data_IF_914916757803
#
_entry.id   IF_914916757803
#
_cell.length_a   1.000
_cell.length_b   1.000
_cell.length_c   1.000
_cell.angle_alpha   90.00
_cell.angle_beta   90.00
_cell.angle_gamma   90.00
#
_symmetry.space_group_name_H-M   'P 1'
#
loop_
_entity.id
_entity.type
_entity.pdbx_description
1 polymer ?
#
# COMPACT_ATOMS: atom_id res chain seq x y z
N UNK A 1 -15.24 8.04 0.52
CA UNK A 1 -14.53 7.21 1.46
C UNK A 1 -13.26 8.43 2.15
N UNK A 2 -13.06 8.30 3.17
CA UNK A 2 -12.19 9.19 4.40
C UNK A 2 -10.87 8.36 3.70
N UNK A 3 -9.77 9.19 4.04
CA UNK A 3 -8.75 8.09 4.03
C UNK A 3 -7.88 7.54 5.17
N UNK A 4 -8.63 7.44 6.05
CA UNK A 4 -9.17 6.25 7.25
C UNK A 4 -9.69 5.13 6.76
N UNK A 5 -10.94 5.36 5.84
CA UNK A 5 -11.13 4.35 5.46
C UNK A 5 -10.87 3.66 4.25
N UNK A 6 -10.10 4.41 3.43
CA UNK A 6 -9.25 3.60 2.48
C UNK A 6 -7.86 3.30 3.10
N UNK A 7 -7.01 3.39 4.20
CA UNK A 7 -6.07 3.07 5.29
C UNK A 7 -6.64 1.48 5.43
N UNK A 8 -7.71 1.77 6.25
CA UNK A 8 -8.34 0.16 6.80
C UNK A 8 -8.63 -0.66 5.91
N UNK A 9 -9.56 -0.58 4.29
CA UNK A 9 -9.28 -1.29 3.55
C UNK A 9 -8.27 -1.60 2.67
N UNK A 10 -7.20 -1.06 3.10
CA UNK A 10 -5.82 -1.26 2.12
C UNK A 10 -5.23 -2.31 3.21
N UNK A 11 -5.29 -2.19 4.71
CA UNK A 11 -5.04 -2.87 5.74
C UNK A 11 -5.95 -4.62 5.55
N UNK A 12 -7.04 -4.25 5.29
CA UNK A 12 -7.85 -5.71 4.97
C UNK A 12 -7.20 -6.69 3.93
N UNK A 13 -7.68 -5.42 3.09
CA UNK A 13 -6.51 -6.31 1.30
C UNK A 13 -5.01 -6.85 1.67
N UNK A 14 -4.41 -5.34 2.67
CA UNK A 14 -3.35 -7.01 2.29
C UNK A 14 -3.07 -7.63 3.33
N UNK A 15 -4.36 -8.07 4.36
CA UNK A 15 -4.22 -8.99 5.86
C UNK A 15 -4.57 -10.39 4.58
N UNK A 16 -5.31 -10.30 3.53
CA UNK A 16 -5.91 -11.40 2.67
C UNK A 16 -5.01 -11.49 1.63
N UNK A 17 -3.67 -10.79 1.36
CA UNK A 17 -2.30 -11.31 0.70
C UNK A 17 -3.02 -10.47 -0.90
N UNK A 18 -3.60 -9.93 -0.80
CA UNK A 18 -3.76 -8.75 -1.91
C UNK A 18 -3.09 -7.18 -2.12
N UNK A 19 -1.72 -7.89 -2.51
CA UNK A 19 -0.55 -7.04 -2.40
C UNK A 19 -1.29 -5.45 -3.24
N UNK A 20 -1.73 -5.79 -4.41
CA UNK A 20 -1.90 -4.63 -5.14
C UNK A 20 -3.22 -3.67 -5.04
N UNK A 21 -3.84 -4.82 -4.74
CA UNK A 21 -5.56 -3.89 -4.04
C UNK A 21 -5.31 -2.95 -2.51
N UNK A 22 -4.48 -3.21 -1.46
CA UNK A 22 -3.80 -2.85 -0.69
C UNK A 22 -2.64 -1.81 -1.08
N UNK A 23 -2.17 -1.47 -2.14
CA UNK A 23 -1.09 -0.24 -2.32
C UNK A 23 -2.24 0.84 -3.11
N UNK A 24 -3.50 0.42 -4.54
CA UNK A 24 -4.54 1.25 -4.71
C UNK A 24 -5.22 1.57 -3.29
N UNK A 25 -5.32 1.32 -2.09
CA UNK A 25 -6.07 1.84 -1.30
C UNK A 25 -5.30 2.76 -0.83
N UNK A 26 -4.08 2.41 -0.58
CA UNK A 26 -2.82 3.31 0.26
C UNK A 26 -2.96 4.31 -0.34
N UNK A 27 -2.47 4.53 -1.85
CA UNK A 27 -2.64 6.00 -2.65
C UNK A 27 -3.50 6.87 -2.72
N UNK A 28 -5.10 5.79 -2.71
CA UNK A 28 -6.56 7.07 -2.25
C UNK A 28 -6.43 7.62 -1.03
N UNK A 29 -5.84 6.63 -0.03
CA UNK A 29 -5.45 7.59 1.31
C UNK A 29 -4.79 8.79 1.56
N UNK A 30 -3.66 8.40 0.63
CA UNK A 30 -2.51 9.45 0.40
C UNK A 30 -2.57 10.65 0.27
N UNK A 31 -3.58 10.68 -1.54
CA UNK A 31 -4.17 11.49 -2.17
C UNK A 31 -5.29 12.73 -1.12
N UNK A 32 -5.68 12.03 -0.29
CA UNK A 32 -6.74 12.43 0.26
C UNK A 32 -6.24 13.22 1.61
N UNK A 33 -4.88 12.70 2.51
CA UNK A 33 -4.18 13.00 3.29
C UNK A 33 -2.97 12.33 3.34
N UNK A 34 -1.96 13.31 2.79
CA UNK A 34 -0.40 12.75 2.66
C UNK A 34 -0.15 12.45 4.48
N UNK A 35 -0.37 12.65 5.41
CA UNK A 35 0.54 12.61 6.43
C UNK A 35 -0.23 11.08 6.89
N UNK A 36 -1.38 10.59 6.48
CA UNK A 36 -2.04 9.19 6.89
C UNK A 36 -0.97 8.17 7.37
N UNK A 37 -1.40 7.45 8.11
CA UNK A 37 -0.56 6.59 8.41
C UNK A 37 -0.28 5.49 7.32
N UNK A 38 -0.56 5.77 6.05
CA UNK A 38 -1.09 4.90 4.58
C UNK A 38 -0.03 5.34 4.15
N UNK A 39 0.99 6.46 3.95
CA UNK A 39 2.06 6.34 3.61
C UNK A 39 3.20 5.29 3.96
N UNK A 40 3.47 5.68 5.27
CA UNK A 40 4.23 4.36 5.75
C UNK A 40 3.81 2.79 5.47
N UNK A 41 2.33 2.56 5.10
CA UNK A 41 1.86 1.32 4.83
C UNK A 41 2.22 1.02 3.47
N UNK A 42 2.14 1.68 2.57
CA UNK A 42 2.66 1.83 1.04
C UNK A 42 4.03 1.44 0.68
N UNK A 43 4.92 1.90 1.87
CA UNK A 43 6.68 2.51 1.80
C UNK A 43 6.80 0.79 1.81
N UNK A 44 6.46 -0.10 2.94
CA UNK A 44 6.48 -1.03 3.83
C UNK A 44 6.22 -2.28 2.59
N UNK A 45 5.16 -2.11 1.97
CA UNK A 45 4.84 -3.08 0.97
C UNK A 45 5.61 -2.95 -0.20
N UNK A 46 5.93 -1.80 -0.47
CA UNK A 46 6.71 -1.47 -2.17
C UNK A 46 8.12 -1.78 -1.78
N UNK A 47 8.79 -1.74 -0.53
CA UNK A 47 9.76 -2.64 0.13
C UNK A 47 9.92 -3.75 0.57
N UNK A 48 9.09 -4.28 0.45
CA UNK A 48 8.61 -6.12 0.65
C UNK A 48 8.67 -6.38 -0.51
N UNK A 49 7.98 -5.66 -1.78
CA UNK A 49 8.10 -5.99 -2.39
C UNK A 49 9.44 -6.31 -3.81
N UNK A 50 10.02 -4.54 -3.12
CA UNK A 50 11.40 -4.52 -3.64
C UNK A 50 12.22 -6.06 -3.45
N UNK A 51 12.14 -6.43 -2.08
CA UNK A 51 12.97 -7.43 -1.35
C UNK A 51 12.37 -8.63 -2.31
N UNK A 52 11.53 -9.03 -2.90
CA UNK A 52 10.78 -10.54 -3.20
C UNK A 52 10.98 -10.44 -4.59
N UNK A 53 10.70 -9.13 -5.25
CA UNK A 53 10.93 -9.17 -7.09
C UNK A 53 12.92 -8.10 -7.41
N UNK A 54 13.98 -8.91 -6.83
CA UNK A 54 15.14 -8.34 -7.19
C UNK A 54 15.45 -8.91 -8.86
N UNK A 55 14.84 -9.85 -9.13
CA UNK A 55 14.88 -10.28 -10.80
C UNK A 55 13.66 -9.85 -11.76
N UNK A 56 12.80 -9.08 -11.61
CA UNK A 56 12.22 -8.06 -12.07
C UNK A 56 12.42 -6.13 -12.62
N UNK A 57 12.97 -6.37 -11.88
CA UNK A 57 14.15 -5.32 -12.33
C UNK A 57 15.77 -5.36 -13.10
N UNK A 58 16.18 -6.12 -13.08
CA UNK A 58 17.54 -6.45 -13.74
C UNK A 58 17.18 -6.51 -15.15
N UNK A 59 16.98 -5.96 -16.02
CA UNK A 59 16.84 -6.35 -17.24
C UNK A 59 18.16 -6.74 -18.16
#
# INVERSE_FOLDING_TARGET
MSAEEWYQQGNEARRAGQWHEAINCYIQAIELDPDSPAVEAKQMLDDIMSFYCKDIYNP
#
